data_IF_637124596600
#
_entry.id   IF_637124596600
#
_cell.length_a   1.000
_cell.length_b   1.000
_cell.length_c   1.000
_cell.angle_alpha   90.00
_cell.angle_beta   90.00
_cell.angle_gamma   90.00
#
_symmetry.space_group_name_H-M   'P 1'
#
loop_
_entity.id
_entity.type
_entity.pdbx_description
1 polymer ?
#
# COMPACT_ATOMS: atom_id res chain seq x y z
N UNK A 1 2.42 23.90 -5.54
CA UNK A 1 3.15 23.17 -5.87
C UNK A 1 4.70 23.88 -5.65
N UNK A 2 5.37 23.15 -4.86
CA UNK A 2 6.77 24.04 -4.37
C UNK A 2 7.83 23.89 -5.33
N UNK A 3 8.00 22.47 -5.51
CA UNK A 3 8.97 21.70 -6.39
C UNK A 3 8.88 21.53 -7.80
N UNK A 4 7.90 21.63 -8.17
CA UNK A 4 7.30 20.45 -9.23
C UNK A 4 7.07 19.12 -9.31
N UNK A 5 6.40 18.44 -10.48
CA UNK A 5 5.88 16.92 -10.15
C UNK A 5 7.58 16.17 -10.31
N UNK A 6 7.78 16.37 -11.18
CA UNK A 6 8.91 15.65 -12.20
C UNK A 6 10.42 15.65 -10.81
N UNK A 7 10.78 17.13 -10.32
CA UNK A 7 11.84 16.91 -8.61
C UNK A 7 11.08 16.21 -7.55
N UNK A 8 9.92 16.41 -7.23
CA UNK A 8 9.20 15.49 -6.45
C UNK A 8 9.03 13.89 -6.83
N UNK A 9 8.84 13.54 -7.99
CA UNK A 9 9.03 11.86 -8.24
C UNK A 9 10.28 11.54 -8.16
N UNK A 10 11.15 12.30 -8.69
CA UNK A 10 12.91 12.06 -8.72
C UNK A 10 12.99 11.90 -6.91
N UNK A 11 12.91 12.95 -5.81
CA UNK A 11 13.30 12.73 -4.53
C UNK A 11 12.47 11.38 -4.16
N UNK A 12 11.28 11.41 -4.16
CA UNK A 12 10.84 10.15 -3.85
C UNK A 12 10.97 8.82 -4.53
N UNK A 13 11.41 8.39 -5.33
CA UNK A 13 11.54 7.40 -6.15
C UNK A 13 13.13 7.07 -5.47
N UNK A 14 13.98 8.13 -5.57
CA UNK A 14 15.19 7.91 -4.40
C UNK A 14 15.47 7.52 -3.46
N UNK A 15 14.51 8.02 -2.35
CA UNK A 15 14.26 7.88 -1.16
C UNK A 15 13.71 6.27 -1.00
N UNK A 16 13.10 5.77 -2.07
CA UNK A 16 12.83 4.20 -1.92
C UNK A 16 14.01 3.16 -2.19
N UNK A 17 14.76 3.93 -3.25
CA UNK A 17 15.85 3.39 -3.86
C UNK A 17 16.56 2.98 -2.84
N UNK A 18 16.72 3.99 -1.90
CA UNK A 18 18.04 4.20 -0.92
C UNK A 18 17.58 2.96 0.31
N UNK A 19 16.25 3.68 0.90
CA UNK A 19 15.85 3.12 1.51
C UNK A 19 15.66 1.44 1.80
N UNK A 20 15.13 0.91 0.18
CA UNK A 20 16.00 -0.79 -0.27
C UNK A 20 16.66 -1.14 0.37
N UNK A 21 17.80 -0.76 0.24
CA UNK A 21 19.08 -0.97 0.25
C UNK A 21 19.06 -1.47 1.88
N UNK A 22 18.79 -1.23 2.59
CA UNK A 22 18.08 -1.45 4.06
C UNK A 22 17.23 -2.00 4.06
N UNK A 23 15.95 -2.74 3.48
CA UNK A 23 15.23 -3.84 3.86
C UNK A 23 13.69 -2.33 3.57
N UNK A 24 14.09 -1.30 3.53
CA UNK A 24 12.99 -0.20 3.90
C UNK A 24 12.97 0.25 5.41
N UNK A 25 14.35 -0.37 6.35
CA UNK A 25 14.55 0.06 7.61
C UNK A 25 14.31 -1.78 8.61
N UNK A 26 13.66 -2.48 7.65
CA UNK A 26 13.37 -3.89 8.23
C UNK A 26 15.16 -4.17 8.42
N UNK A 27 14.92 -5.21 9.21
CA UNK A 27 16.15 -6.49 9.25
C UNK A 27 16.78 -6.74 10.95
N UNK A 28 18.09 -6.95 10.82
CA UNK A 28 17.97 -7.61 12.31
C UNK A 28 18.57 -7.05 13.29
N UNK A 29 19.50 -5.81 12.45
CA UNK A 29 20.44 -4.64 12.80
C UNK A 29 20.14 -3.07 13.40
N UNK A 30 18.76 -3.02 13.01
CA UNK A 30 17.85 -1.69 12.84
C UNK A 30 16.91 -1.59 13.46
N UNK A 31 16.85 -1.06 14.66
CA UNK A 31 16.14 -0.39 15.95
C UNK A 31 15.11 0.57 15.22
N UNK A 32 13.88 0.78 15.52
CA UNK A 32 12.58 2.10 15.12
C UNK A 32 13.42 3.28 15.45
N UNK A 33 14.67 3.69 15.79
CA UNK A 33 15.11 5.01 15.96
C UNK A 33 16.39 4.69 14.81
N UNK A 34 16.65 3.87 14.32
CA UNK A 34 18.07 4.20 13.36
C UNK A 34 17.12 4.45 11.71
N UNK A 35 15.79 4.81 11.42
CA UNK A 35 15.57 5.31 10.80
C UNK A 35 15.26 7.22 10.66
N UNK A 36 15.84 7.28 11.74
CA UNK A 36 16.05 8.90 11.76
C UNK A 36 17.04 9.81 10.71
N UNK A 37 18.23 8.95 10.61
CA UNK A 37 19.10 8.97 9.52
C UNK A 37 18.50 8.43 7.92
N UNK A 38 17.65 7.92 7.81
CA UNK A 38 17.24 7.51 6.68
C UNK A 38 15.57 7.97 6.37
N UNK A 39 15.92 8.43 5.10
CA UNK A 39 14.68 9.43 4.33
C UNK A 39 13.18 8.95 4.50
N UNK A 40 13.46 7.05 4.22
CA UNK A 40 12.10 6.03 4.55
C UNK A 40 12.67 5.45 5.30
N UNK A 41 11.65 5.04 6.49
CA UNK A 41 11.82 3.77 6.99
C UNK A 41 10.17 3.35 7.01
N UNK A 42 9.87 2.14 7.00
CA UNK A 42 8.74 1.76 7.16
C UNK A 42 8.43 1.08 8.39
N UNK A 43 9.00 1.21 9.32
CA UNK A 43 8.91 1.48 10.85
C UNK A 43 8.19 2.62 11.40
N UNK A 44 8.41 3.39 10.70
CA UNK A 44 7.76 4.45 10.91
C UNK A 44 7.09 5.08 10.82
N UNK A 45 5.96 5.70 11.71
CA UNK A 45 4.48 5.79 11.08
C UNK A 45 4.92 6.68 10.36
N UNK A 46 4.81 7.76 10.88
CA UNK A 46 4.76 9.01 9.53
C UNK A 46 5.32 8.38 8.28
N UNK A 47 5.80 7.49 7.76
CA UNK A 47 5.79 7.33 6.56
C UNK A 47 5.23 6.17 5.48
N UNK A 48 4.38 5.82 6.26
CA UNK A 48 3.56 5.01 5.96
C UNK A 48 2.33 5.13 4.64
N UNK A 49 2.08 6.47 4.55
CA UNK A 49 1.74 6.92 3.26
C UNK A 49 2.56 7.15 1.93
N UNK A 50 3.57 7.39 1.83
CA UNK A 50 4.85 7.66 1.09
C UNK A 50 4.71 6.34 -0.19
N UNK A 51 4.54 5.62 -0.18
CA UNK A 51 4.54 4.58 -0.95
C UNK A 51 3.59 5.10 -1.86
N UNK A 52 2.41 5.86 -1.01
CA UNK A 52 1.01 5.48 -2.11
C UNK A 52 0.97 7.14 -3.04
N UNK A 53 1.62 7.82 -2.66
CA UNK A 53 2.30 9.54 -3.10
C UNK A 53 2.03 9.27 -4.47
N UNK A 54 3.08 8.21 -5.25
CA UNK A 54 3.02 8.57 -6.70
C UNK A 54 2.01 7.90 -7.67
N UNK A 55 0.49 7.72 -6.85
CA UNK A 55 -0.39 7.56 -7.28
C UNK A 55 -1.22 9.42 -7.27
N UNK A 56 -0.55 10.49 -6.81
CA UNK A 56 -1.10 11.21 -6.48
C UNK A 56 -0.16 12.50 -7.98
N UNK A 57 0.60 11.97 -8.42
CA UNK A 57 2.04 12.11 -8.80
C UNK A 57 2.39 11.81 -9.92
N UNK A 58 1.30 10.68 -10.93
CA UNK A 58 1.18 10.63 -11.78
C UNK A 58 2.65 9.22 -12.43
N UNK A 59 2.70 9.07 -11.37
CA UNK A 59 3.68 7.33 -11.64
C UNK A 59 3.08 6.38 -10.65
N UNK A 60 1.51 5.64 -10.80
CA UNK A 60 0.73 4.88 -10.30
C UNK A 60 1.95 3.66 -10.16
N UNK A 61 2.44 3.18 -11.07
CA UNK A 61 3.22 1.61 -11.31
C UNK A 61 4.56 1.95 -10.12
N UNK A 62 5.00 3.15 -9.52
CA UNK A 62 5.97 2.81 -8.23
C UNK A 62 5.16 2.97 -7.00
N UNK A 63 3.85 3.24 -7.41
CA UNK A 63 3.10 2.60 -5.83
C UNK A 63 3.19 1.02 -5.84
N UNK A 64 3.00 0.71 -6.96
CA UNK A 64 2.25 -0.95 -7.43
C UNK A 64 3.83 -1.37 -6.61
N UNK A 65 5.14 -0.86 -7.32
CA UNK A 65 6.42 -1.79 -7.14
C UNK A 65 6.61 -1.56 -5.36
N UNK A 66 6.83 -0.52 -5.19
CA UNK A 66 7.27 -0.27 -3.78
C UNK A 66 6.29 -0.83 -2.73
N UNK A 67 5.43 -0.74 -3.12
CA UNK A 67 3.87 -1.37 -2.06
C UNK A 67 4.16 -2.78 -1.94
N UNK A 68 4.44 -3.73 -2.66
CA UNK A 68 5.02 -4.78 -2.83
C UNK A 68 6.17 -5.35 -2.77
N UNK A 69 6.85 -4.35 -2.67
CA UNK A 69 8.73 -4.93 -2.29
C UNK A 69 8.80 -4.10 -1.17
N UNK A 70 8.11 -3.60 -0.35
CA UNK A 70 8.15 -3.16 1.25
C UNK A 70 7.29 -4.65 1.83
N UNK A 71 6.44 -5.09 1.12
CA UNK A 71 5.54 -6.61 1.49
C UNK A 71 6.44 -7.43 1.48
N UNK A 72 7.32 -7.42 1.05
CA UNK A 72 8.07 -9.12 0.60
C UNK A 72 9.34 -8.65 1.32
N UNK A 73 9.75 -7.87 1.51
CA UNK A 73 11.29 -7.28 1.70
C UNK A 73 11.28 -6.90 3.58
N UNK A 74 10.31 -5.66 3.96
CA UNK A 74 10.28 -5.48 5.26
C UNK A 74 9.97 -6.41 6.09
N UNK A 75 8.62 -7.12 5.76
CA UNK A 75 7.88 -7.61 6.33
C UNK A 75 8.26 -9.23 6.38
N UNK A 76 8.35 -9.84 7.89
CA UNK A 76 9.28 -11.18 8.08
C UNK A 76 8.87 -11.60 9.09
N UNK A 77 9.20 -12.73 9.44
CA UNK A 77 8.89 -13.19 11.06
C UNK A 77 10.16 -14.55 11.70
N UNK A 78 11.02 -14.28 10.70
CA UNK A 78 12.60 -15.10 10.80
C UNK A 78 13.33 -14.06 11.51
N UNK A 79 14.09 -14.27 12.62
CA UNK A 79 15.29 -13.68 13.00
C UNK A 79 16.31 -12.54 12.29
N UNK A 80 16.25 -13.43 10.82
CA UNK A 80 16.71 -12.78 9.58
C UNK A 80 16.74 -11.78 8.80
N UNK A 81 15.27 -11.85 8.92
CA UNK A 81 14.41 -11.29 7.74
C UNK A 81 13.01 -10.64 8.68
N UNK A 82 12.88 -8.85 8.41
CA UNK A 82 11.73 -8.82 8.31
C UNK A 82 10.99 -8.08 10.03
N UNK A 83 10.14 -7.23 9.71
CA UNK A 83 9.52 -6.97 10.61
C UNK A 83 9.13 -8.15 11.98
N UNK A 84 9.10 -7.76 12.73
CA UNK A 84 8.40 -8.90 14.16
C UNK A 84 9.86 -9.33 15.03
N UNK A 85 10.80 -8.97 14.43
CA UNK A 85 12.54 -8.86 15.58
C UNK A 85 13.32 -7.65 16.12
N UNK A 86 12.68 -7.12 16.88
CA UNK A 86 13.26 -5.94 17.75
C UNK A 86 12.33 -5.14 17.58
N UNK A 87 11.50 -4.77 16.41
CA UNK A 87 10.76 -3.09 15.99
C UNK A 87 9.22 -3.35 16.54
N UNK A 88 8.61 -2.21 17.31
CA UNK A 88 7.47 -1.97 17.98
C UNK A 88 6.51 -2.01 16.86
N UNK A 89 5.27 -2.66 16.72
CA UNK A 89 3.89 -2.35 16.13
C UNK A 89 2.92 -1.05 15.68
N UNK A 90 3.69 -0.69 16.39
CA UNK A 90 2.94 0.83 16.89
C UNK A 90 1.34 0.97 16.61
N UNK A 91 1.13 0.09 17.87
CA UNK A 91 -0.23 -0.25 18.48
C UNK A 91 -1.33 -0.50 17.09
N UNK A 92 -0.77 -1.49 16.41
CA UNK A 92 -1.28 -2.34 15.37
C UNK A 92 -1.26 -1.85 13.63
N UNK A 93 -0.86 -0.35 13.50
CA UNK A 93 -0.75 0.31 12.34
C UNK A 93 0.47 -0.52 11.30
N UNK A 94 1.65 -0.71 11.54
CA UNK A 94 2.11 -1.92 10.85
C UNK A 94 1.64 -3.07 10.29
N UNK A 95 1.25 -3.64 11.01
CA UNK A 95 0.49 -5.06 10.47
C UNK A 95 -0.82 -4.59 9.92
N UNK A 96 -1.82 -3.84 9.99
CA UNK A 96 -2.72 -2.86 9.13
C UNK A 96 -2.20 -2.57 8.14
N UNK A 97 -0.94 -1.79 8.07
CA UNK A 97 -0.54 -0.78 6.55
C UNK A 97 -0.18 -2.51 5.74
N UNK A 98 0.04 -3.45 6.15
CA UNK A 98 0.66 -5.00 5.72
C UNK A 98 -0.68 -5.39 4.79
N UNK A 99 -1.63 -5.71 5.99
CA UNK A 99 -2.74 -6.69 5.28
C UNK A 99 -3.84 -5.02 4.23
N UNK A 100 -3.50 -4.03 4.46
CA UNK A 100 -3.98 -3.26 3.43
C UNK A 100 -3.63 -2.94 2.02
N UNK A 101 -1.98 -3.26 2.08
CA UNK A 101 -0.98 -3.24 0.79
C UNK A 101 -1.74 -5.06 0.68
N UNK A 102 -1.63 -5.66 0.95
CA UNK A 102 -1.38 -7.13 0.67
C UNK A 102 -2.78 -7.17 -0.03
N UNK A 103 -4.01 -6.55 0.22
CA UNK A 103 -5.13 -6.33 -0.02
C UNK A 103 -5.17 -5.48 -1.68
N UNK A 104 -3.98 -4.76 -1.49
CA UNK A 104 -3.74 -3.51 -2.81
C UNK A 104 -4.82 -2.76 -2.67
N UNK A 105 -5.26 -2.12 -1.76
CA UNK A 105 -6.12 -1.26 -1.41
C UNK A 105 -5.16 -0.03 -0.05
N UNK A 106 -5.26 0.97 -0.15
CA UNK A 106 -4.76 2.19 0.96
C UNK A 106 -5.79 3.75 1.09
N UNK A 107 -6.01 3.95 1.88
CA UNK A 107 -6.47 5.23 2.43
C UNK A 107 -5.35 5.97 3.01
N UNK A 108 -4.96 7.06 2.06
CA UNK A 108 -4.15 7.72 2.71
C UNK A 108 -4.38 9.04 3.70
N UNK A 109 -5.84 9.08 3.69
CA UNK A 109 -6.55 9.96 4.98
C UNK A 109 -6.71 9.37 6.14
N UNK A 110 -6.43 8.29 6.23
CA UNK A 110 -6.97 7.02 7.15
C UNK A 110 -8.83 7.36 7.50
N UNK A 111 -9.61 7.21 6.63
CA UNK A 111 -11.00 7.62 6.58
C UNK A 111 -11.49 9.23 7.37
N UNK A 112 -10.29 9.87 7.08
CA UNK A 112 -11.10 11.33 7.75
C UNK A 112 -11.50 12.19 6.98
N UNK A 113 -11.16 11.84 5.31
CA UNK A 113 -11.89 12.62 4.48
C UNK A 113 -13.68 12.67 4.75
N UNK A 114 -14.32 13.80 4.25
CA UNK A 114 -15.83 13.74 3.79
C UNK A 114 -16.04 12.64 3.07
N UNK A 115 -15.22 12.95 1.77
CA UNK A 115 -14.87 11.28 1.02
C UNK A 115 -14.29 10.53 0.66
N UNK A 116 -14.10 9.62 1.47
CA UNK A 116 -12.80 8.95 1.69
C UNK A 116 -12.58 8.02 0.48
N UNK A 117 -11.49 8.05 -0.15
CA UNK A 117 -11.07 7.11 -1.31
C UNK A 117 -10.47 6.27 -1.19
N UNK A 118 -9.99 4.66 -1.56
CA UNK A 118 -9.13 4.02 -2.01
C UNK A 118 -8.17 4.06 -2.83
N UNK A 119 -6.73 4.01 -2.37
CA UNK A 119 -5.49 4.20 -3.78
C UNK A 119 -5.53 2.82 -4.16
N UNK A 120 -5.31 2.33 -5.37
CA UNK A 120 -4.89 1.13 -5.88
C UNK A 120 -3.45 0.95 -5.96
N UNK A 121 -3.05 -0.07 -5.01
CA UNK A 121 -1.64 -0.19 -5.34
C UNK A 121 -1.58 -2.04 -6.58
N UNK A 122 -1.01 -2.88 -5.64
CA UNK A 122 -0.79 -4.31 -6.25
C UNK A 122 -1.10 -5.71 -5.86
N UNK A 123 -2.49 -6.07 -5.62
CA UNK A 123 -2.68 -7.32 -4.66
C UNK A 123 -1.53 -8.22 -5.00
N UNK A 124 -1.56 -8.62 -3.27
CA UNK A 124 -0.53 -9.82 -3.52
C UNK A 124 -1.77 -11.56 -4.01
N UNK A 125 -2.25 -11.29 -4.08
CA UNK A 125 -3.37 -12.08 -3.88
C UNK A 125 -4.13 -12.70 -5.52
N UNK A 126 -4.74 -13.16 -5.49
CA UNK A 126 -5.52 -13.94 -6.79
C UNK A 126 -6.85 -12.95 -6.96
N UNK A 127 -7.59 -14.14 -5.34
CA UNK A 127 -9.03 -13.43 -5.13
C UNK A 127 -8.73 -13.41 -3.59
N UNK A 128 -9.76 -12.33 -3.00
CA UNK A 128 -9.85 -11.61 -1.81
C UNK A 128 -10.88 -11.45 -1.73
N UNK A 129 -11.99 -11.88 -0.75
CA UNK A 129 -13.13 -11.94 -0.39
C UNK A 129 -13.23 -11.16 0.98
N UNK A 130 -13.91 -10.14 0.69
CA UNK A 130 -13.99 -9.12 2.37
C UNK A 130 -15.67 -9.26 2.63
N UNK A 131 -16.06 -9.76 3.76
CA UNK A 131 -17.30 -10.45 4.00
C UNK A 131 -17.69 -8.21 5.20
N UNK A 132 -18.48 -8.16 4.44
CA UNK A 132 -19.17 -6.49 4.62
C UNK A 132 -19.83 -7.03 5.65
N UNK A 133 -19.85 -6.07 6.90
CA UNK A 133 -20.51 -6.25 8.59
C UNK A 133 -21.81 -5.73 7.85
N UNK A 134 -22.79 -6.23 8.20
CA UNK A 134 -24.68 -5.79 7.74
C UNK A 134 -24.47 -4.46 8.59
N UNK A 135 -24.18 -4.76 9.78
CA UNK A 135 -24.03 -2.90 11.00
C UNK A 135 -23.91 -2.11 10.21
N UNK A 136 -23.02 -2.00 9.70
CA UNK A 136 -22.66 -0.51 8.61
C UNK A 136 -22.50 -0.97 7.19
N UNK A 137 -22.76 -1.19 6.35
CA UNK A 137 -22.38 -1.70 4.55
C UNK A 137 -24.37 -2.44 4.45
N UNK A 138 -24.86 -2.48 3.46
CA UNK A 138 -25.92 -2.47 2.66
C UNK A 138 -25.52 -3.48 1.73
N UNK A 139 -24.29 -3.94 1.44
CA UNK A 139 -24.04 -4.69 0.90
C UNK A 139 -23.00 -6.14 1.73
N UNK A 140 -23.05 -7.28 0.49
CA UNK A 140 -22.85 -8.68 1.20
C UNK A 140 -21.07 -8.67 1.55
N UNK A 141 -20.65 -8.59 0.19
CA UNK A 141 -19.00 -8.44 0.03
C UNK A 141 -18.71 -7.77 -1.07
N UNK A 142 -17.30 -7.50 -1.03
CA UNK A 142 -16.15 -7.34 -1.75
C UNK A 142 -15.25 -7.92 -1.94
N UNK A 143 -15.41 -8.29 -3.44
CA UNK A 143 -14.22 -9.64 -4.24
C UNK A 143 -13.48 -8.30 -5.33
N UNK A 144 -11.75 -8.91 -4.73
CA UNK A 144 -10.83 -8.50 -5.55
C UNK A 144 -10.51 -9.30 -6.06
N UNK A 145 -10.04 -9.27 -7.56
CA UNK A 145 -9.59 -10.77 -8.62
C UNK A 145 -8.53 -10.24 -9.38
N UNK A 146 -7.63 -10.40 -9.44
CA UNK A 146 -6.60 -10.29 -10.25
C UNK A 146 -6.27 -11.40 -11.45
N UNK A 147 -5.86 -11.18 -12.64
CA UNK A 147 -5.74 -11.93 -13.34
C UNK A 147 -3.98 -11.72 -13.75
N UNK A 148 -3.60 -13.10 -14.19
CA UNK A 148 -1.80 -12.69 -14.41
C UNK A 148 -1.22 -12.45 -13.23
N UNK A 149 -1.59 -12.80 -11.53
CA UNK A 149 -1.18 -12.34 -10.38
C UNK A 149 0.22 -13.57 -10.52
N UNK A 150 1.50 -13.25 -10.13
CA UNK A 150 2.81 -13.69 -9.69
C UNK A 150 3.63 -12.81 -8.63
N UNK A 151 4.66 -13.50 -8.28
CA UNK A 151 5.45 -13.14 -7.30
C UNK A 151 6.14 -12.00 -8.03
N UNK A 152 6.40 -11.62 -9.37
CA UNK A 152 7.15 -10.86 -9.98
C UNK A 152 6.38 -10.02 -10.87
N UNK A 153 5.01 -9.90 -11.06
CA UNK A 153 4.10 -9.10 -11.92
C UNK A 153 3.54 -7.89 -10.51
N UNK A 154 4.50 -6.71 -10.63
CA UNK A 154 3.83 -5.81 -10.25
C UNK A 154 2.81 -5.01 -10.55
N UNK A 155 3.13 -4.72 -12.14
CA UNK A 155 2.12 -3.83 -12.60
C UNK A 155 0.99 -4.02 -12.99
N UNK A 156 -0.23 -3.09 -12.48
CA UNK A 156 -1.96 -3.68 -12.77
C UNK A 156 -1.53 -2.61 -14.61
N UNK A 157 -2.40 -3.34 -15.55
CA UNK A 157 -2.47 -2.80 -16.53
C UNK A 157 -3.74 -2.33 -16.75
N UNK A 158 -4.74 -2.38 -16.03
CA UNK A 158 -6.10 -2.09 -15.99
C UNK A 158 -6.63 -2.20 -15.02
N UNK A 159 -8.25 -1.56 -14.90
CA UNK A 159 -8.69 -1.91 -13.67
C UNK A 159 -10.22 -1.82 -14.02
N UNK A 160 -11.22 -2.27 -13.36
CA UNK A 160 -13.01 -2.31 -13.21
C UNK A 160 -13.17 -2.28 -11.71
N UNK A 161 -14.27 -1.58 -11.84
CA UNK A 161 -14.61 -1.69 -10.64
C UNK A 161 -16.56 -2.00 -11.02
N UNK A 162 -16.86 -3.18 -10.46
CA UNK A 162 -18.30 -3.56 -11.17
C UNK A 162 -18.44 -3.34 -12.61
N UNK A 163 -17.56 -4.13 -12.84
CA UNK A 163 -17.51 -4.44 -14.44
C UNK A 163 -17.35 -2.81 -15.24
N UNK A 164 -17.19 -1.68 -14.83
CA UNK A 164 -16.56 -0.41 -15.36
C UNK A 164 -15.38 0.26 -15.31
N UNK A 165 -14.55 0.41 -16.36
CA UNK A 165 -13.09 0.56 -16.52
C UNK A 165 -13.08 1.57 -15.07
N UNK A 166 -12.01 1.74 -14.64
CA UNK A 166 -11.26 2.88 -13.64
C UNK A 166 -10.08 3.75 -14.77
N UNK A 167 -10.29 4.09 -14.74
CA UNK A 167 -9.22 5.75 -15.27
C UNK A 167 -8.03 6.02 -14.71
N UNK A 168 -8.76 6.04 -13.34
CA UNK A 168 -7.40 6.21 -12.37
C UNK A 168 -7.23 5.25 -11.43
N UNK A 169 -5.75 5.66 -10.73
CA UNK A 169 -5.38 4.74 -9.42
C UNK A 169 -6.24 4.49 -8.23
N UNK A 170 -7.17 5.03 -7.91
CA UNK A 170 -8.35 5.24 -6.94
C UNK A 170 -9.61 5.08 -7.30
N UNK A 171 -10.62 4.87 -6.12
CA UNK A 171 -12.47 5.03 -6.30
C UNK A 171 -12.79 5.59 -4.96
N UNK A 172 -13.68 5.82 -4.78
CA UNK A 172 -14.36 6.41 -3.61
C UNK A 172 -14.84 4.92 -3.12
N UNK A 173 -14.68 5.26 -1.79
CA UNK A 173 -15.36 4.35 -0.92
C UNK A 173 -16.84 3.81 -0.99
N UNK A 174 -18.11 4.74 -1.16
CA UNK A 174 -19.09 4.62 -1.60
C UNK A 174 -19.27 4.43 -2.72
N UNK A 175 -18.47 3.95 -3.32
CA UNK A 175 -18.67 2.48 -4.67
C UNK A 175 -18.38 1.67 -4.10
N UNK A 176 -18.17 0.97 -2.96
CA UNK A 176 -18.15 -0.54 -2.56
C UNK A 176 -18.92 -0.80 -1.83
N UNK A 177 -19.72 0.31 -0.99
CA UNK A 177 -20.21 0.07 0.30
C UNK A 177 -21.45 -0.78 0.10
N UNK A 178 -21.81 -1.26 -0.84
CA UNK A 178 -22.98 -2.01 -1.18
C UNK A 178 -22.58 -3.31 -1.56
N UNK A 179 -21.41 -3.95 -1.78
CA UNK A 179 -20.65 -4.68 -2.22
C UNK A 179 -19.96 -4.15 -3.19
N UNK A 180 -19.41 -5.38 -4.07
CA UNK A 180 -18.62 -5.02 -5.18
C UNK A 180 -17.46 -6.03 -5.73
N UNK A 181 -17.38 -5.99 -6.96
CA UNK A 181 -16.29 -6.23 -7.56
C UNK A 181 -14.94 -5.60 -8.32
N UNK A 182 -13.75 -5.44 -7.97
CA UNK A 182 -12.81 -4.63 -8.35
C UNK A 182 -11.65 -6.01 -9.02
N UNK A 183 -11.83 -5.49 -10.17
CA UNK A 183 -10.75 -6.77 -10.73
C UNK A 183 -9.59 -6.02 -11.69
#
# INVERSE_FOLDING_TARGET
NLMGTDLFNERLENTFVESRKTQFGGGKEIDSFSGVEKLYNQGNQPCLHDAWLFNYSGKPWLTQLYTRLICDEFYGNTPEHGYGYGQDEDQGQLGAWYVMAAVGLFDVQGGTNITPSYQIGSPKFRKITIKLDPRYYSGKTLVIETENNAPNHYYVQSATLNGQPLEDCWFYRREIINGGHLK
#
